data_IF_056934418861
#
_entry.id   IF_056934418861
#
_cell.length_a   1.000
_cell.length_b   1.000
_cell.length_c   1.000
_cell.angle_alpha   90.00
_cell.angle_beta   90.00
_cell.angle_gamma   90.00
#
_symmetry.space_group_name_H-M   'P 1'
#
loop_
_entity.id
_entity.type
_entity.pdbx_description
1 polymer ?
#
# COMPACT_ATOMS: atom_id res chain seq x y z
N UNK A 1 -18.45 6.99 8.36
CA UNK A 1 -17.21 6.40 7.53
C UNK A 1 -16.02 5.84 8.32
N UNK A 2 -15.91 4.46 8.73
CA UNK A 2 -14.77 4.39 9.10
C UNK A 2 -13.04 4.59 9.34
N UNK A 3 -12.28 5.78 9.60
CA UNK A 3 -11.29 5.79 9.42
C UNK A 3 -10.34 5.19 8.74
N UNK A 4 -9.78 5.20 7.54
CA UNK A 4 -8.96 4.35 6.74
C UNK A 4 -7.20 5.07 7.08
N UNK A 5 -6.34 3.80 7.31
CA UNK A 5 -5.09 4.29 6.73
C UNK A 5 -4.24 3.98 5.62
N UNK A 6 -3.60 4.51 5.07
CA UNK A 6 -2.82 3.80 4.04
C UNK A 6 -1.18 4.11 4.40
N UNK A 7 -0.56 2.68 3.61
CA UNK A 7 1.15 2.77 4.19
C UNK A 7 1.49 2.74 3.29
N UNK A 8 2.69 3.21 2.62
CA UNK A 8 3.24 2.61 1.33
C UNK A 8 4.95 2.41 1.51
N UNK A 9 5.34 1.42 1.50
CA UNK A 9 6.53 0.98 1.72
C UNK A 9 7.27 0.86 0.19
N UNK A 10 8.30 1.71 0.38
CA UNK A 10 9.02 1.82 -1.21
C UNK A 10 10.17 0.73 -1.20
N UNK A 11 10.53 -0.04 -1.95
CA UNK A 11 11.69 -1.69 -1.85
C UNK A 11 12.36 -1.35 -3.01
N UNK A 12 13.45 -0.01 -3.63
CA UNK A 12 14.26 -0.14 -4.34
C UNK A 12 15.39 -1.44 -4.23
N UNK A 13 14.74 -1.92 -5.25
CA UNK A 13 16.04 -3.45 -5.15
C UNK A 13 16.23 -3.62 -6.72
N UNK A 14 17.74 -3.49 -7.06
CA UNK A 14 18.39 -3.59 -8.13
C UNK A 14 17.65 -2.57 -9.57
N UNK A 15 17.36 -1.51 -8.98
CA UNK A 15 16.80 -0.37 -10.08
C UNK A 15 15.36 -0.69 -10.76
N UNK A 16 14.53 -1.37 -10.02
CA UNK A 16 12.92 -1.45 -10.36
C UNK A 16 12.30 -0.98 -8.88
N UNK A 17 12.19 0.03 -9.02
CA UNK A 17 11.18 0.44 -7.53
C UNK A 17 9.55 -0.49 -7.39
N UNK A 18 9.62 -1.14 -6.35
CA UNK A 18 8.97 -2.03 -5.93
C UNK A 18 8.05 -1.62 -4.59
N UNK A 19 6.73 -1.23 -4.88
CA UNK A 19 5.72 -1.10 -3.50
C UNK A 19 4.98 -1.90 -3.25
N UNK A 20 5.08 -1.88 -1.53
CA UNK A 20 4.12 -2.30 -0.74
C UNK A 20 3.05 -1.41 -0.35
N UNK A 21 1.50 -1.38 -0.69
CA UNK A 21 0.85 -0.86 0.19
C UNK A 21 -0.12 -1.18 0.56
N UNK A 22 -0.21 -0.62 2.05
CA UNK A 22 -0.98 -1.46 3.31
C UNK A 22 -1.99 -0.91 3.05
N UNK A 23 -3.05 -1.20 4.10
CA UNK A 23 -4.34 -1.05 4.31
C UNK A 23 -5.10 -1.45 5.35
N UNK A 24 -4.87 -0.77 6.43
CA UNK A 24 -5.71 -1.52 7.44
C UNK A 24 -6.46 -0.05 8.42
N UNK A 25 -7.25 -0.43 9.48
CA UNK A 25 -8.29 0.48 9.94
C UNK A 25 -7.21 1.32 10.88
N UNK A 26 -7.52 2.60 11.52
CA UNK A 26 -6.69 3.90 12.06
C UNK A 26 -6.12 2.88 13.62
N UNK A 27 -7.20 1.98 14.37
CA UNK A 27 -6.73 1.71 15.36
C UNK A 27 -5.65 0.55 15.00
N UNK A 28 -6.10 -0.53 14.22
CA UNK A 28 -4.89 -1.00 13.58
C UNK A 28 -3.58 -0.69 13.01
N UNK A 29 -3.69 0.29 12.82
CA UNK A 29 -2.42 0.98 11.79
C UNK A 29 -1.74 1.90 13.08
N UNK A 30 -2.56 2.39 13.97
CA UNK A 30 -1.58 2.98 15.12
C UNK A 30 -0.87 2.10 16.28
N UNK A 31 -1.42 0.83 16.27
CA UNK A 31 -0.62 -0.37 16.46
C UNK A 31 0.23 -0.98 16.00
N UNK A 32 0.03 -1.05 14.77
CA UNK A 32 1.42 -1.54 13.89
C UNK A 32 2.51 -1.03 13.70
N UNK A 33 2.32 0.67 13.96
CA UNK A 33 3.38 1.80 14.01
C UNK A 33 4.41 1.43 14.92
N UNK A 34 3.32 1.33 16.72
CA UNK A 34 4.12 0.93 17.60
C UNK A 34 4.97 -0.74 17.74
N UNK A 35 5.06 -1.22 16.57
CA UNK A 35 5.47 -2.84 16.45
C UNK A 35 4.58 -3.74 17.61
N UNK A 36 3.08 -3.62 17.86
CA UNK A 36 2.10 -4.26 18.50
C UNK A 36 1.62 -5.17 17.83
N UNK A 37 1.64 -6.44 17.47
CA UNK A 37 0.98 -7.60 17.34
C UNK A 37 -0.36 -7.52 17.69
N UNK A 38 -1.76 -7.17 16.56
CA UNK A 38 -2.84 -6.81 17.30
C UNK A 38 -3.23 -8.00 15.94
N UNK A 39 -3.17 -9.30 15.34
CA UNK A 39 -3.80 -9.60 14.93
C UNK A 39 -4.88 -9.00 13.54
N UNK A 40 -5.06 -7.69 13.40
CA UNK A 40 -6.13 -6.92 13.09
C UNK A 40 -5.89 -7.44 11.35
N UNK A 41 -7.20 -7.46 10.49
CA UNK A 41 -7.08 -7.55 9.35
C UNK A 41 -6.58 -6.75 8.60
N UNK A 42 -5.37 -6.70 7.45
CA UNK A 42 -4.67 -5.60 6.57
C UNK A 42 -5.04 -6.62 5.31
N UNK A 43 -4.85 -5.82 4.30
CA UNK A 43 -5.47 -5.64 2.63
C UNK A 43 -3.66 -5.22 2.25
N UNK A 44 -3.10 -5.89 1.29
CA UNK A 44 -1.60 -5.05 1.19
C UNK A 44 -1.87 -5.42 -0.37
N UNK A 45 -0.97 -4.55 -1.07
CA UNK A 45 -1.20 -4.66 -2.58
C UNK A 45 0.49 -4.39 -2.89
N UNK A 46 0.88 -5.67 -3.61
CA UNK A 46 2.20 -5.67 -3.93
C UNK A 46 2.58 -5.04 -5.32
N UNK A 47 3.02 -3.82 -6.04
CA UNK A 47 3.20 -3.58 -6.95
C UNK A 47 4.27 -3.38 -6.99
N UNK A 48 4.84 -4.11 -8.45
CA UNK A 48 5.72 -4.31 -9.53
C UNK A 48 5.42 -3.84 -10.80
N UNK A 49 6.96 -3.01 -11.35
CA UNK A 49 7.06 -2.53 -12.51
C UNK A 49 7.31 -3.69 -13.45
N UNK A 50 6.54 -3.93 -14.76
CA UNK A 50 6.62 -4.67 -15.77
C UNK A 50 7.65 -4.91 -16.56
N UNK A 51 8.31 -4.15 -16.80
CA UNK A 51 8.93 -4.04 -17.78
C UNK A 51 10.40 -3.45 -17.47
N UNK A 52 10.89 -2.37 -16.96
CA UNK A 52 11.92 -2.00 -16.13
C UNK A 52 12.15 -0.75 -15.87
N UNK A 53 11.55 0.66 -15.62
CA UNK A 53 10.71 1.94 -15.38
C UNK A 53 10.13 1.83 -13.90
N UNK A 54 10.76 3.30 -13.62
CA UNK A 54 10.18 3.07 -12.19
C UNK A 54 8.80 3.58 -12.01
N UNK A 55 7.78 3.54 -10.97
CA UNK A 55 6.89 3.48 -10.70
C UNK A 55 6.68 5.95 -10.56
N UNK A 56 6.13 6.01 -11.96
CA UNK A 56 5.77 7.72 -11.56
C UNK A 56 4.76 8.09 -10.60
N UNK A 57 3.69 6.81 -10.78
CA UNK A 57 2.59 7.66 -10.21
C UNK A 57 1.47 6.31 -9.44
N UNK A 58 0.53 6.18 -8.84
CA UNK A 58 -0.51 5.23 -7.95
C UNK A 58 -1.92 5.99 -8.38
N UNK A 59 -2.80 4.96 -8.77
CA UNK A 59 -4.26 5.20 -9.03
C UNK A 59 -4.97 4.50 -8.04
N UNK A 60 -5.01 4.77 -6.94
CA UNK A 60 -5.87 3.77 -5.62
C UNK A 60 -7.13 4.34 -5.90
N UNK A 61 -8.37 3.34 -6.39
CA UNK A 61 -9.64 2.91 -6.13
C UNK A 61 -9.97 2.91 -5.06
N UNK A 62 -10.95 2.77 -4.24
CA UNK A 62 -11.47 3.05 -3.66
C UNK A 62 -13.03 2.88 -3.23
N UNK A 63 -13.43 1.89 -2.25
CA UNK A 63 -15.30 1.59 -2.12
C UNK A 63 -15.27 1.82 -1.08
N UNK A 64 -16.14 2.45 -0.51
CA UNK A 64 -16.78 2.92 0.92
C UNK A 64 -15.15 3.05 2.23
N UNK A 65 -14.03 3.71 1.43
CA UNK A 65 -12.88 4.02 2.21
C UNK A 65 -12.14 2.89 2.05
N UNK A 66 -12.56 1.03 1.36
CA UNK A 66 -11.59 0.58 1.80
C UNK A 66 -11.09 0.21 -0.40
N UNK A 67 -9.58 0.17 -0.40
CA UNK A 67 -8.94 0.08 -1.47
C UNK A 67 -9.50 -1.49 -1.86
N UNK A 68 -9.70 -1.15 -3.53
CA UNK A 68 -10.27 -2.41 -4.22
C UNK A 68 -9.29 -2.75 -5.00
N UNK A 69 -8.65 -1.84 -6.12
CA UNK A 69 -7.82 -1.60 -7.31
C UNK A 69 -6.45 -0.84 -6.23
N UNK A 70 -5.51 -1.35 -7.46
CA UNK A 70 -4.31 -0.11 -7.36
C UNK A 70 -3.53 -0.36 -9.03
N UNK A 71 -3.58 0.72 -9.44
CA UNK A 71 -3.12 0.61 -10.56
C UNK A 71 -1.76 1.76 -10.78
N UNK A 72 -0.64 1.18 -11.12
CA UNK A 72 0.66 2.05 -10.89
C UNK A 72 0.85 2.35 -12.78
N UNK A 73 1.51 3.55 -12.72
CA UNK A 73 2.17 4.32 -14.24
C UNK A 73 3.74 4.34 -14.39
N UNK A 74 4.38 3.37 -15.33
CA UNK A 74 5.62 3.64 -15.08
C UNK A 74 6.18 4.46 -16.09
N UNK A 75 7.50 4.75 -16.04
CA UNK A 75 7.61 5.89 -16.65
C UNK A 75 8.14 5.19 -18.72
#
# INVERSE_FOLDING_TARGET
MSKTAIHIISDSHQGKDRYLIIYMGKEAYADFLIGKDNNSPMTAFDVHPIEKNKITSFYIELNDGVPMRVTATEE
#
